data_IF_890821415381
#
_entry.id   IF_890821415381
#
_cell.length_a   1.000
_cell.length_b   1.000
_cell.length_c   1.000
_cell.angle_alpha   90.00
_cell.angle_beta   90.00
_cell.angle_gamma   90.00
#
_symmetry.space_group_name_H-M   'P 1'
#
loop_
_entity.id
_entity.type
_entity.pdbx_description
1 polymer ?
#
# COMPACT_ATOMS: atom_id res chain seq x y z
N UNK A 1 16.13 -7.66 -12.28
CA UNK A 1 14.67 -7.74 -12.89
C UNK A 1 13.85 -8.27 -13.89
N UNK A 2 15.12 -7.99 -14.82
CA UNK A 2 15.06 -9.15 -16.14
C UNK A 2 14.84 -10.49 -15.94
N UNK A 3 15.03 -11.06 -14.94
CA UNK A 3 14.40 -12.32 -14.43
C UNK A 3 12.83 -12.31 -13.92
N UNK A 4 12.41 -11.27 -12.85
CA UNK A 4 11.30 -11.55 -12.85
C UNK A 4 10.24 -11.40 -14.48
N UNK A 5 10.83 -10.49 -15.19
CA UNK A 5 10.05 -10.20 -16.43
C UNK A 5 10.17 -11.62 -17.31
N UNK A 6 11.23 -12.33 -17.36
CA UNK A 6 11.41 -13.51 -18.28
C UNK A 6 10.40 -14.82 -17.74
N UNK A 7 9.95 -15.10 -16.39
CA UNK A 7 8.99 -15.80 -16.22
C UNK A 7 7.22 -15.26 -16.40
N UNK A 8 7.36 -13.84 -16.85
CA UNK A 8 5.73 -13.87 -16.72
C UNK A 8 5.41 -13.65 -18.71
N UNK A 9 4.16 -13.74 -19.03
CA UNK A 9 3.58 -13.91 -20.40
C UNK A 9 4.48 -12.63 -21.12
N UNK A 10 4.55 -13.00 -23.20
CA UNK A 10 4.67 -12.14 -23.56
C UNK A 10 3.88 -11.10 -23.60
N UNK A 11 2.16 -10.91 -23.36
CA UNK A 11 1.53 -9.99 -23.03
C UNK A 11 1.42 -9.03 -21.68
N UNK A 12 2.44 -9.63 -20.42
CA UNK A 12 1.95 -8.97 -19.33
C UNK A 12 3.67 -8.49 -19.22
N UNK A 13 4.76 -9.46 -20.21
CA UNK A 13 6.27 -8.82 -20.51
C UNK A 13 6.07 -7.22 -21.39
N UNK A 14 5.38 -7.37 -22.30
CA UNK A 14 5.25 -5.83 -23.38
C UNK A 14 4.12 -5.16 -22.16
N UNK A 15 3.47 -5.17 -21.92
CA UNK A 15 2.75 -4.19 -20.89
C UNK A 15 3.83 -3.73 -20.35
N UNK A 16 4.13 -4.22 -19.16
CA UNK A 16 5.11 -3.56 -18.28
C UNK A 16 6.29 -2.47 -18.91
N UNK A 17 7.06 -3.22 -19.92
CA UNK A 17 8.35 -2.71 -20.65
C UNK A 17 7.84 -1.15 -21.69
N UNK A 18 6.14 -1.38 -21.53
CA UNK A 18 6.17 -0.43 -22.67
C UNK A 18 5.43 1.09 -21.83
N UNK A 19 4.60 0.57 -20.55
CA UNK A 19 4.44 1.28 -19.83
C UNK A 19 4.89 1.72 -18.74
N UNK A 20 6.22 1.23 -18.17
CA UNK A 20 7.04 1.63 -17.23
C UNK A 20 7.47 3.21 -17.57
N UNK A 21 8.03 3.31 -18.32
CA UNK A 21 8.28 5.29 -18.34
C UNK A 21 7.80 6.50 -18.46
N UNK A 22 6.07 5.82 -18.56
CA UNK A 22 4.92 6.34 -18.46
C UNK A 22 4.70 6.72 -17.36
N UNK A 23 4.62 5.82 -16.57
CA UNK A 23 4.20 5.69 -15.17
C UNK A 23 5.53 6.25 -14.23
N UNK A 24 6.84 6.23 -14.52
CA UNK A 24 7.93 6.68 -13.78
C UNK A 24 7.46 8.37 -14.12
N UNK A 25 7.71 8.98 -15.48
CA UNK A 25 6.93 10.36 -15.56
C UNK A 25 5.93 10.87 -14.73
N UNK A 26 5.19 9.99 -14.36
CA UNK A 26 3.52 10.46 -13.64
C UNK A 26 4.26 10.21 -12.12
N UNK A 27 4.65 9.52 -11.76
CA UNK A 27 4.95 8.94 -10.41
C UNK A 27 6.27 9.91 -9.51
N UNK A 28 7.08 9.99 -10.28
CA UNK A 28 8.53 10.54 -9.88
C UNK A 28 8.47 11.98 -9.42
N UNK A 29 7.78 13.28 -10.16
CA UNK A 29 7.82 13.97 -9.03
C UNK A 29 7.34 14.09 -7.53
N UNK A 30 6.30 13.14 -7.78
CA UNK A 30 5.36 13.18 -6.32
C UNK A 30 6.34 12.25 -5.34
N UNK A 31 7.48 11.59 -5.79
CA UNK A 31 8.34 10.90 -5.14
C UNK A 31 9.61 11.62 -4.34
N UNK A 32 10.15 13.09 -5.54
CA UNK A 32 10.81 13.87 -5.41
C UNK A 32 10.60 15.29 -4.52
N UNK A 33 8.86 15.38 -4.66
CA UNK A 33 8.38 16.39 -3.39
C UNK A 33 8.68 15.34 -1.96
N UNK A 34 8.03 14.35 -2.07
CA UNK A 34 8.50 13.14 -0.63
C UNK A 34 9.95 13.44 -0.01
N UNK A 35 10.75 13.01 -1.35
CA UNK A 35 12.31 13.20 -0.47
C UNK A 35 12.83 14.10 0.12
N UNK A 36 12.14 15.54 -0.51
CA UNK A 36 12.65 16.60 -0.49
C UNK A 36 12.01 16.93 1.03
N UNK A 37 10.59 16.67 1.53
CA UNK A 37 9.88 16.99 2.68
C UNK A 37 10.52 16.48 3.09
N UNK A 38 11.03 14.98 3.28
CA UNK A 38 11.76 14.10 4.28
C UNK A 38 13.11 14.46 4.38
N UNK A 39 13.88 15.06 3.62
CA UNK A 39 15.57 15.41 3.74
C UNK A 39 15.52 16.84 4.77
N UNK A 40 14.18 17.54 4.28
CA UNK A 40 14.47 18.89 4.79
C UNK A 40 13.33 18.99 6.25
N UNK A 41 13.35 17.94 6.92
CA UNK A 41 12.51 17.34 7.87
C UNK A 41 11.05 18.14 8.32
N UNK A 42 10.65 18.93 6.82
CA UNK A 42 8.99 19.24 6.71
C UNK A 42 7.80 18.11 7.48
N UNK A 43 8.28 16.88 6.92
CA UNK A 43 7.61 15.21 6.60
C UNK A 43 7.23 14.76 8.37
N UNK A 44 8.57 15.10 9.43
CA UNK A 44 8.67 14.81 10.86
C UNK A 44 7.85 15.71 11.60
N UNK A 45 8.32 17.24 10.87
CA UNK A 45 7.16 18.50 11.98
C UNK A 45 5.98 18.12 11.44
N UNK A 46 5.29 17.74 10.29
CA UNK A 46 3.75 17.82 9.88
C UNK A 46 3.78 16.89 10.85
N UNK A 47 4.73 15.37 10.65
CA UNK A 47 3.94 14.53 11.96
C UNK A 47 4.20 14.58 13.35
N UNK A 48 4.77 15.60 13.97
CA UNK A 48 4.64 15.70 15.10
C UNK A 48 3.39 16.76 15.57
N UNK A 49 3.11 18.03 14.47
CA UNK A 49 1.88 18.82 14.63
C UNK A 49 0.80 18.05 14.70
N UNK A 50 0.77 16.62 13.41
CA UNK A 50 -0.55 16.20 13.74
C UNK A 50 -0.83 15.18 14.99
N UNK A 51 0.21 14.74 15.30
CA UNK A 51 -0.14 13.74 16.32
C UNK A 51 -0.07 14.17 17.58
N UNK A 52 0.31 15.26 17.52
CA UNK A 52 -0.07 16.83 19.15
C UNK A 52 -1.37 16.86 19.13
N UNK A 53 -2.56 16.76 18.26
CA UNK A 53 -3.65 17.47 18.20
C UNK A 53 -4.68 16.63 19.23
N UNK A 54 -5.11 17.41 20.33
CA UNK A 54 -6.04 16.62 20.98
C UNK A 54 -6.82 15.53 20.77
N UNK A 55 -7.72 16.11 19.52
CA UNK A 55 -8.45 14.72 18.48
C UNK A 55 -7.92 14.09 17.73
N UNK A 56 -6.77 14.27 18.04
CA UNK A 56 -5.92 13.21 16.72
C UNK A 56 -6.13 11.87 16.25
N UNK A 57 -6.31 11.20 17.67
CA UNK A 57 -6.90 9.59 17.84
C UNK A 57 -8.63 9.35 17.13
N UNK A 58 -9.48 10.49 17.63
CA UNK A 58 -10.67 10.62 16.60
C UNK A 58 -10.82 10.99 15.60
N UNK A 59 -10.04 11.54 15.06
CA UNK A 59 -9.56 11.71 13.20
C UNK A 59 -8.68 10.71 12.45
N UNK A 60 -7.77 10.04 13.52
CA UNK A 60 -7.09 9.08 12.84
C UNK A 60 -8.28 7.36 12.65
N UNK A 61 -9.28 7.38 13.91
CA UNK A 61 -10.22 6.32 13.64
C UNK A 61 -10.56 6.69 12.43
N UNK A 62 -11.26 7.86 12.13
CA UNK A 62 -11.85 8.34 10.87
C UNK A 62 -11.43 7.84 9.39
N UNK A 63 -10.15 8.19 9.26
CA UNK A 63 -9.17 7.87 8.36
C UNK A 63 -8.73 6.48 8.29
N UNK A 64 -8.78 6.05 9.45
CA UNK A 64 -8.56 4.18 9.03
C UNK A 64 -9.93 3.35 9.00
N UNK A 65 -10.87 4.04 9.37
CA UNK A 65 -12.55 3.34 9.08
C UNK A 65 -12.65 3.63 7.75
N UNK A 66 -12.46 4.94 7.32
CA UNK A 66 -12.26 4.87 5.82
C UNK A 66 -12.06 3.90 5.08
N UNK A 67 -10.32 3.74 5.27
CA UNK A 67 -9.66 2.64 4.39
C UNK A 67 -10.56 0.72 4.44
N UNK A 68 -11.11 0.70 5.60
CA UNK A 68 -11.02 -0.70 6.05
C UNK A 68 -12.70 -0.79 5.58
N UNK A 69 -14.03 0.20 5.19
CA UNK A 69 -14.66 0.29 4.69
C UNK A 69 -14.68 0.16 2.71
N UNK A 70 -13.44 0.60 2.61
CA UNK A 70 -13.01 0.90 1.15
C UNK A 70 -13.65 -1.10 0.61
N UNK A 71 -13.86 -0.81 -0.77
CA UNK A 71 -14.63 -2.28 -1.60
C UNK A 71 -13.26 -2.59 -1.61
N UNK A 72 -12.21 -2.39 -1.81
CA UNK A 72 -10.80 -3.12 -2.25
C UNK A 72 -10.70 -4.00 -0.75
N UNK A 73 -10.76 -2.90 0.74
CA UNK A 73 -10.58 -3.72 1.30
C UNK A 73 -11.55 -5.02 2.09
N UNK A 74 -12.81 -4.59 1.62
CA UNK A 74 -14.17 -5.83 2.24
C UNK A 74 -13.95 -6.81 1.12
N UNK A 75 -13.66 -6.69 -0.23
CA UNK A 75 -13.47 -7.99 -1.21
C UNK A 75 -12.53 -8.54 -0.78
N UNK A 76 -11.02 -8.12 -0.75
CA UNK A 76 -9.90 -8.75 0.18
C UNK A 76 -10.30 -9.89 0.91
N UNK A 77 -11.05 -9.35 2.31
CA UNK A 77 -11.32 -9.60 3.41
C UNK A 77 -12.25 -10.85 3.49
N UNK A 78 -13.22 -11.08 2.25
CA UNK A 78 -13.46 -11.70 1.74
C UNK A 78 -12.84 -13.21 0.92
N UNK A 79 -12.13 -12.77 -0.23
CA UNK A 79 -11.70 -14.10 -0.81
C UNK A 79 -10.30 -14.19 0.25
N UNK A 80 -9.75 -13.08 1.17
CA UNK A 80 -8.74 -13.40 2.16
C UNK A 80 -9.18 -14.97 3.17
N UNK A 81 -10.73 -15.09 3.54
CA UNK A 81 -11.48 -16.05 4.58
C UNK A 81 -11.55 -16.93 3.44
N UNK A 82 -11.80 -16.89 2.76
CA UNK A 82 -12.36 -18.52 1.29
C UNK A 82 -10.53 -19.23 1.08
N UNK A 83 -9.83 -18.99 1.49
CA UNK A 83 -8.04 -19.28 1.31
C UNK A 83 -7.83 -20.35 2.58
N UNK A 84 -7.48 -21.98 1.78
CA UNK A 84 -7.61 -23.03 2.68
C UNK A 84 -6.37 -23.48 3.57
N UNK A 85 -5.38 -22.53 3.34
CA UNK A 85 -4.28 -22.82 4.26
C UNK A 85 -4.78 -22.01 5.65
N UNK A 86 -5.74 -21.06 5.18
CA UNK A 86 -5.79 -20.72 6.69
C UNK A 86 -6.46 -21.12 7.28
N UNK A 87 -6.85 -22.13 6.77
CA UNK A 87 -8.10 -22.93 8.12
C UNK A 87 -6.98 -24.16 9.00
N UNK A 88 -5.93 -24.33 7.96
CA UNK A 88 -4.81 -25.44 8.77
C UNK A 88 -3.95 -24.84 9.74
N UNK A 89 -3.84 -23.33 9.64
CA UNK A 89 -2.85 -22.49 10.41
C UNK A 89 -3.92 -22.16 11.51
N UNK A 90 -4.89 -22.08 11.51
CA UNK A 90 -5.71 -21.92 12.75
C UNK A 90 -5.73 -22.89 13.49
N UNK A 91 -6.25 -23.94 12.52
CA UNK A 91 -6.03 -25.38 13.33
C UNK A 91 -5.12 -26.24 14.25
N UNK A 92 -3.97 -25.37 13.49
CA UNK A 92 -2.46 -25.98 14.13
C UNK A 92 -2.54 -25.06 15.53
N UNK A 93 -3.22 -24.01 15.58
CA UNK A 93 -2.51 -23.35 16.62
C UNK A 93 -3.36 -23.49 18.27
N UNK A 94 -4.79 -24.23 18.01
CA UNK A 94 -5.45 -24.86 18.98
C UNK A 94 -5.04 -25.86 19.85
N UNK A 95 -3.81 -26.62 19.12
CA UNK A 95 -3.10 -27.85 20.27
C UNK A 95 -2.02 -26.78 20.89
#
# INVERSE_FOLDING_TARGET
>A
MDWMYANCSTTAQRGALDWKKKFKAATLPVFKELYDSVESGAEAQRTIDKCSQPDYREKLSEELRELRESELWQAGAAVRKLRPEKANVEASMID
#
